data_IF_093653781332
#
_entry.id   IF_093653781332
#
_cell.length_a   1.000
_cell.length_b   1.000
_cell.length_c   1.000
_cell.angle_alpha   90.00
_cell.angle_beta   90.00
_cell.angle_gamma   90.00
#
_symmetry.space_group_name_H-M   'P 1'
#
loop_
_entity.id
_entity.type
_entity.pdbx_description
1 polymer ?
#
# COMPACT_ATOMS: atom_id res chain seq x y z
N UNK A 1 -21.88 -24.27 -74.82
CA UNK A 1 -20.09 -24.25 -74.56
C UNK A 1 -20.48 -24.06 -73.15
N UNK A 2 -19.65 -24.87 -72.55
CA UNK A 2 -20.01 -25.00 -70.91
C UNK A 2 -20.32 -24.32 -70.31
N UNK A 3 -21.02 -24.02 -68.69
CA UNK A 3 -20.83 -23.12 -68.08
C UNK A 3 -19.66 -23.97 -66.49
N UNK A 4 -18.98 -23.32 -66.13
CA UNK A 4 -17.92 -24.24 -65.36
C UNK A 4 -18.41 -23.59 -63.94
N UNK A 5 -19.05 -24.25 -63.41
CA UNK A 5 -19.00 -24.17 -62.11
C UNK A 5 -18.14 -24.20 -60.67
N UNK A 6 -17.47 -23.24 -60.47
CA UNK A 6 -16.46 -23.54 -59.58
C UNK A 6 -16.87 -23.86 -57.75
N UNK A 7 -16.95 -25.13 -57.52
CA UNK A 7 -16.90 -25.54 -56.01
C UNK A 7 -15.67 -25.40 -54.89
N UNK A 8 -15.92 -24.42 -54.22
CA UNK A 8 -14.68 -23.92 -53.03
C UNK A 8 -15.15 -25.13 -52.07
N UNK A 9 -14.51 -25.84 -51.55
CA UNK A 9 -14.31 -26.31 -50.61
C UNK A 9 -14.29 -25.61 -49.09
N UNK A 10 -15.64 -25.84 -48.55
CA UNK A 10 -15.79 -25.37 -47.41
C UNK A 10 -15.02 -26.15 -46.25
N UNK A 11 -13.53 -25.13 -45.56
CA UNK A 11 -12.84 -25.56 -45.09
C UNK A 11 -13.80 -25.95 -43.54
N UNK A 12 -14.66 -26.68 -43.10
CA UNK A 12 -14.66 -26.95 -41.63
C UNK A 12 -13.72 -26.78 -40.48
N UNK A 13 -13.28 -25.92 -39.93
CA UNK A 13 -12.41 -25.92 -39.41
C UNK A 13 -13.33 -25.88 -37.67
N UNK A 14 -13.00 -27.30 -37.56
CA UNK A 14 -14.04 -27.74 -35.87
C UNK A 14 -13.01 -27.14 -34.90
N UNK A 15 -13.69 -25.82 -34.29
CA UNK A 15 -12.92 -25.17 -32.85
C UNK A 15 -13.62 -26.13 -31.96
N UNK A 16 -12.58 -27.39 -31.20
CA UNK A 16 -12.61 -27.90 -30.25
C UNK A 16 -12.53 -26.68 -28.86
N UNK A 17 -14.00 -26.69 -28.30
CA UNK A 17 -13.46 -25.69 -27.44
C UNK A 17 -12.67 -26.58 -25.91
N UNK A 18 -11.25 -26.14 -26.18
CA UNK A 18 -10.54 -26.72 -25.11
C UNK A 18 -10.86 -26.08 -23.64
N UNK A 19 -11.88 -26.63 -22.85
CA UNK A 19 -12.52 -26.67 -21.69
C UNK A 19 -11.25 -26.31 -21.25
N UNK A 20 -10.77 -25.00 -20.73
CA UNK A 20 -9.74 -24.53 -19.91
C UNK A 20 -10.04 -25.47 -18.47
N UNK A 21 -10.09 -26.36 -18.08
CA UNK A 21 -9.98 -26.61 -16.45
C UNK A 21 -9.47 -25.84 -15.67
N UNK A 22 -10.01 -25.11 -15.61
CA UNK A 22 -9.30 -23.95 -14.48
C UNK A 22 -9.14 -25.15 -13.00
N UNK A 23 -8.44 -25.40 -12.67
CA UNK A 23 -8.56 -26.23 -11.42
C UNK A 23 -8.45 -25.21 -10.59
N UNK A 24 -9.45 -25.38 -9.93
CA UNK A 24 -9.69 -24.49 -8.71
C UNK A 24 -8.63 -24.69 -7.83
N UNK A 25 -7.68 -23.87 -7.79
CA UNK A 25 -6.64 -24.41 -7.03
C UNK A 25 -7.88 -24.06 -5.49
N UNK A 26 -7.89 -25.32 -5.16
CA UNK A 26 -8.59 -25.37 -3.67
C UNK A 26 -7.99 -24.07 -2.64
N UNK A 27 -8.76 -23.35 -2.55
CA UNK A 27 -8.34 -22.23 -1.59
C UNK A 27 -7.94 -22.91 -0.24
N UNK A 28 -6.49 -23.28 -0.43
CA UNK A 28 -6.03 -23.73 1.01
C UNK A 28 -5.77 -22.34 2.04
N UNK A 29 -6.47 -21.90 2.59
CA UNK A 29 -6.74 -20.50 3.03
C UNK A 29 -5.73 -20.70 3.96
N UNK A 30 -4.70 -19.87 4.60
CA UNK A 30 -3.79 -20.49 5.54
C UNK A 30 -4.54 -20.78 6.80
N UNK A 31 -4.34 -21.64 7.18
CA UNK A 31 -5.00 -21.72 8.26
C UNK A 31 -4.22 -21.35 9.74
N UNK A 32 -5.04 -20.19 10.08
CA UNK A 32 -4.99 -18.80 11.74
C UNK A 32 -3.70 -18.41 11.38
N UNK A 33 -3.22 -17.27 10.76
CA UNK A 33 -2.67 -16.24 11.34
C UNK A 33 -2.08 -16.76 12.81
N UNK A 34 -0.57 -17.05 13.05
CA UNK A 34 -0.40 -16.77 14.86
C UNK A 34 0.51 -15.72 14.84
N UNK A 35 0.09 -14.49 14.44
CA UNK A 35 0.66 -13.52 14.60
C UNK A 35 -0.55 -12.78 15.89
N UNK A 36 0.47 -12.57 17.06
CA UNK A 36 -0.10 -11.27 17.49
C UNK A 36 1.04 -10.31 17.97
N UNK A 37 0.32 -9.26 17.94
CA UNK A 37 1.16 -7.95 18.10
C UNK A 37 1.45 -7.86 19.67
N UNK A 38 3.00 -7.85 19.81
CA UNK A 38 3.50 -7.51 21.46
C UNK A 38 2.95 -5.81 21.56
N UNK A 39 2.83 -6.04 22.86
CA UNK A 39 2.87 -4.36 23.30
C UNK A 39 4.33 -3.45 23.72
N UNK A 40 5.20 -4.61 23.20
CA UNK A 40 6.45 -3.39 23.06
C UNK A 40 6.59 -3.07 21.68
N UNK A 41 6.39 -3.52 20.82
CA UNK A 41 6.24 -3.26 19.11
C UNK A 41 5.66 -2.14 18.55
N UNK A 42 4.53 -1.81 19.65
CA UNK A 42 3.90 -0.83 19.15
C UNK A 42 4.91 0.44 20.58
N UNK A 43 4.82 0.11 21.31
CA UNK A 43 5.17 1.03 22.54
C UNK A 43 6.31 1.93 21.97
N UNK A 44 7.26 1.20 21.25
CA UNK A 44 8.38 2.13 20.63
C UNK A 44 8.35 3.19 19.98
N UNK A 45 7.64 2.98 18.82
CA UNK A 45 6.80 4.25 18.41
C UNK A 45 6.20 5.08 18.77
N UNK A 46 5.52 4.35 19.95
CA UNK A 46 4.71 5.42 20.58
C UNK A 46 5.48 6.41 21.25
N UNK A 47 6.06 5.89 22.15
CA UNK A 47 7.70 6.32 22.73
C UNK A 47 7.90 7.66 22.23
N UNK A 48 8.39 7.00 20.78
CA UNK A 48 9.41 8.01 19.35
C UNK A 48 8.89 9.26 19.20
N UNK A 49 7.42 8.90 18.67
CA UNK A 49 6.51 9.71 18.50
C UNK A 49 5.71 10.49 19.20
N UNK A 50 5.64 10.52 20.19
CA UNK A 50 5.26 11.35 21.43
C UNK A 50 6.19 11.85 22.03
N UNK A 51 7.81 11.66 21.62
CA UNK A 51 8.69 12.40 22.57
C UNK A 51 9.07 13.77 22.47
N UNK A 52 9.40 14.42 23.45
CA UNK A 52 10.00 15.73 22.91
C UNK A 52 10.80 16.39 22.19
N UNK A 53 11.55 15.10 21.68
CA UNK A 53 12.56 15.47 20.46
C UNK A 53 12.02 15.79 18.99
N UNK A 54 10.37 15.41 19.07
CA UNK A 54 9.59 15.91 17.95
C UNK A 54 8.77 17.21 18.13
N UNK A 55 8.78 17.85 19.22
CA UNK A 55 8.45 18.65 19.31
C UNK A 55 6.70 19.10 18.71
N UNK A 56 5.88 18.16 19.74
CA UNK A 56 4.69 17.55 18.85
C UNK A 56 4.22 18.04 17.63
N UNK A 57 5.13 18.07 16.57
CA UNK A 57 4.72 17.36 15.04
C UNK A 57 4.29 18.05 14.44
N UNK A 58 4.20 19.98 14.74
CA UNK A 58 3.31 20.81 13.97
C UNK A 58 3.88 20.50 12.50
N UNK A 59 2.86 20.65 12.03
CA UNK A 59 2.71 20.37 10.35
C UNK A 59 3.64 21.64 9.94
N UNK A 60 4.53 20.94 8.89
CA UNK A 60 5.42 22.13 8.43
C UNK A 60 6.83 22.58 8.98
N UNK A 61 6.75 21.91 10.49
CA UNK A 61 7.63 21.83 11.21
C UNK A 61 9.23 20.98 11.10
N UNK A 62 9.88 21.36 12.12
CA UNK A 62 11.19 20.37 11.80
C UNK A 62 10.53 18.90 12.91
N UNK A 63 9.81 19.32 13.93
CA UNK A 63 9.05 17.87 14.52
C UNK A 63 8.67 17.07 13.03
N UNK A 64 7.52 17.50 12.64
CA UNK A 64 7.25 16.60 11.61
C UNK A 64 7.69 16.08 10.41
N UNK A 65 8.94 16.81 10.37
CA UNK A 65 10.08 16.00 9.12
C UNK A 65 10.68 14.99 9.72
N UNK A 66 11.23 15.15 11.27
CA UNK A 66 11.62 13.96 12.10
C UNK A 66 10.76 12.77 12.13
N UNK A 67 9.90 12.71 12.38
CA UNK A 67 8.60 11.75 12.48
C UNK A 67 8.41 11.05 10.89
N UNK A 68 8.54 11.95 9.81
CA UNK A 68 8.44 11.31 8.55
C UNK A 68 9.51 10.53 8.46
N UNK A 69 10.62 10.94 8.61
CA UNK A 69 12.24 11.01 8.54
C UNK A 69 11.69 9.01 9.14
N UNK A 70 11.59 9.17 10.56
CA UNK A 70 11.06 7.66 11.19
C UNK A 70 10.11 6.88 10.20
N UNK A 71 9.34 7.48 10.25
CA UNK A 71 8.08 6.49 9.61
C UNK A 71 8.49 5.97 8.50
N UNK A 72 9.34 6.84 7.47
CA UNK A 72 10.03 6.12 5.77
C UNK A 72 11.18 5.00 6.44
N UNK A 73 11.96 5.20 7.71
CA UNK A 73 13.25 4.43 8.13
C UNK A 73 12.40 3.19 8.33
N UNK A 74 11.51 3.22 9.15
CA UNK A 74 10.42 2.19 9.63
C UNK A 74 10.19 1.47 8.71
N UNK A 75 8.92 1.77 7.37
CA UNK A 75 9.18 1.34 6.04
C UNK A 75 10.06 0.05 5.22
N UNK A 76 11.24 1.54 5.34
CA UNK A 76 12.45 0.28 4.89
C UNK A 76 12.62 -1.10 5.45
N UNK A 77 13.23 -0.54 6.60
CA UNK A 77 13.07 -1.67 7.79
C UNK A 77 12.49 -3.30 7.68
N UNK A 78 10.89 -2.71 6.85
CA UNK A 78 9.77 -3.63 7.47
C UNK A 78 9.76 -4.36 5.87
N UNK A 79 10.55 -4.09 4.69
CA UNK A 79 10.65 -3.67 3.02
C UNK A 79 9.09 -3.71 2.70
N UNK A 80 8.69 -2.39 3.03
CA UNK A 80 7.68 -1.99 2.20
C UNK A 80 7.83 -1.42 1.65
N UNK A 81 7.25 -1.52 0.25
CA UNK A 81 7.86 -0.23 -1.12
C UNK A 81 7.00 0.69 -0.85
N UNK A 82 7.91 2.08 -1.44
CA UNK A 82 7.25 3.33 -1.42
C UNK A 82 6.43 3.16 -2.76
N UNK A 83 5.07 3.90 -2.85
CA UNK A 83 4.09 3.82 -3.94
C UNK A 83 4.23 4.87 -4.99
N UNK A 84 4.45 5.98 -4.52
CA UNK A 84 5.61 7.14 -5.86
C UNK A 84 6.85 7.04 -5.48
N UNK A 85 6.85 7.93 -6.50
CA UNK A 85 8.48 7.88 -6.62
C UNK A 85 9.33 8.11 -5.88
N UNK A 86 8.93 8.25 -4.55
CA UNK A 86 9.51 8.14 -3.35
C UNK A 86 8.22 7.97 -2.04
N UNK A 87 8.73 7.59 -0.82
CA UNK A 87 7.56 7.46 0.13
C UNK A 87 6.85 9.05 0.45
N UNK A 88 7.52 9.91 0.06
CA UNK A 88 6.72 10.88 0.40
C UNK A 88 6.18 11.70 -0.75
N UNK A 89 4.79 11.83 -0.23
CA UNK A 89 3.89 12.18 -1.03
C UNK A 89 3.67 14.35 -0.68
N UNK A 90 3.78 14.91 -1.58
CA UNK A 90 3.78 16.16 -0.83
C UNK A 90 2.55 17.14 -0.84
N UNK A 91 2.22 17.72 -0.13
CA UNK A 91 0.86 17.93 0.29
C UNK A 91 1.04 19.19 -0.63
N UNK A 92 0.00 19.53 -1.68
CA UNK A 92 -0.04 20.71 -2.59
C UNK A 92 -0.85 22.07 -2.24
N UNK A 93 -1.77 21.31 -0.86
CA UNK A 93 -2.67 22.26 -0.64
C UNK A 93 -1.94 22.96 0.97
N UNK A 94 -0.47 22.61 0.47
CA UNK A 94 0.37 23.22 2.33
C UNK A 94 1.28 24.03 1.54
N UNK A 95 1.37 25.27 2.60
CA UNK A 95 2.63 26.31 1.96
C UNK A 95 3.16 25.70 2.66
N UNK A 96 4.55 25.06 2.48
CA UNK A 96 5.96 24.45 3.00
C UNK A 96 5.90 22.86 2.81
N UNK A 97 6.82 22.50 3.99
CA UNK A 97 7.19 20.87 4.26
C UNK A 97 6.22 19.76 4.60
N UNK A 98 4.80 19.63 4.12
CA UNK A 98 4.26 18.41 4.53
C UNK A 98 3.97 17.62 3.65
N UNK A 99 4.18 16.11 4.20
CA UNK A 99 3.86 15.15 3.14
C UNK A 99 3.26 14.65 3.84
N UNK A 100 3.06 13.27 3.36
CA UNK A 100 2.10 12.04 3.55
C UNK A 100 3.15 10.86 3.43
N UNK A 101 3.33 9.64 4.18
CA UNK A 101 3.98 8.81 4.28
C UNK A 101 3.37 7.66 3.82
N UNK A 102 3.50 7.29 2.19
CA UNK A 102 2.91 5.81 1.84
C UNK A 102 3.61 4.45 1.33
N UNK A 103 3.35 3.97 1.51
CA UNK A 103 3.99 2.64 1.19
C UNK A 103 2.86 1.41 0.74
N UNK A 104 3.01 0.55 0.75
CA UNK A 104 2.77 -0.63 -0.21
C UNK A 104 2.97 -1.74 0.10
N UNK A 105 2.55 -2.88 0.58
CA UNK A 105 3.01 -4.44 -0.03
C UNK A 105 2.17 -5.22 -1.16
N UNK A 106 2.74 -5.49 -2.37
CA UNK A 106 2.30 -6.41 -3.03
C UNK A 106 1.18 -7.68 -2.70
N UNK A 107 0.29 -7.44 -2.70
CA UNK A 107 -0.75 -8.50 -2.55
C UNK A 107 0.04 -9.80 -3.28
N UNK A 108 -0.33 -11.39 -2.56
CA UNK A 108 0.28 -12.74 -3.67
C UNK A 108 -0.52 -13.13 -4.60
N UNK A 109 -2.37 -12.44 -4.12
CA UNK A 109 -2.99 -13.52 -4.97
C UNK A 109 -3.21 -12.81 -6.78
N UNK A 110 -3.12 -13.63 -7.28
CA UNK A 110 -2.61 -13.19 -8.79
C UNK A 110 -3.87 -12.61 -9.30
N UNK A 111 -5.11 -12.89 -8.70
CA UNK A 111 -6.43 -12.67 -9.22
C UNK A 111 -7.01 -10.90 -8.26
N UNK A 112 -6.37 -10.74 -6.93
CA UNK A 112 -6.91 -9.96 -6.26
C UNK A 112 -5.37 -9.10 -5.95
N UNK A 113 -4.36 -8.99 -6.23
CA UNK A 113 -3.21 -7.97 -6.34
C UNK A 113 -3.71 -6.80 -6.83
N UNK A 114 -4.62 -6.55 -7.93
CA UNK A 114 -5.42 -4.82 -8.05
C UNK A 114 -6.10 -4.41 -7.37
N UNK A 115 -6.71 -4.97 -6.28
CA UNK A 115 -7.60 -4.61 -5.22
C UNK A 115 -6.36 -3.80 -4.10
N UNK A 116 -6.79 -3.03 -3.55
CA UNK A 116 -6.17 -2.19 -2.48
C UNK A 116 -7.04 -2.56 -1.28
N UNK A 117 -6.50 -2.61 -0.22
CA UNK A 117 -6.82 -2.37 1.15
C UNK A 117 -5.63 -1.18 1.67
N UNK A 118 -6.31 -0.31 2.07
CA UNK A 118 -5.76 0.84 2.53
C UNK A 118 -5.99 1.17 4.50
N UNK A 119 -4.79 0.67 4.98
CA UNK A 119 -4.87 1.52 6.39
C UNK A 119 -4.02 2.78 6.54
N UNK A 120 -4.32 3.43 7.05
CA UNK A 120 -4.22 4.48 7.43
C UNK A 120 -4.19 5.57 8.79
N UNK A 121 -3.57 6.63 9.20
CA UNK A 121 -3.52 7.22 9.93
C UNK A 121 -2.93 8.60 9.99
N UNK A 122 -3.23 9.73 10.97
CA UNK A 122 -2.18 10.82 10.91
C UNK A 122 -1.09 10.66 11.98
N UNK A 123 -0.08 11.56 11.69
CA UNK A 123 1.15 11.23 12.54
C UNK A 123 1.60 12.89 13.01
N UNK A 124 1.27 13.63 12.13
CA UNK A 124 1.02 15.37 12.07
C UNK A 124 0.68 15.83 13.62
N UNK A 125 0.61 16.61 14.50
CA UNK A 125 -0.12 16.87 15.54
C UNK A 125 0.21 18.48 15.97
N UNK A 126 -0.31 19.25 17.48
CA UNK A 126 -0.55 20.55 17.18
C UNK A 126 0.67 21.43 17.42
N UNK A 127 1.93 20.80 17.60
CA UNK A 127 2.95 21.58 17.95
C UNK A 127 3.48 22.00 19.69
N UNK A 128 4.02 22.67 20.23
CA UNK A 128 4.39 22.80 20.92
C UNK A 128 3.34 24.03 21.23
N UNK A 129 2.32 24.36 22.57
CA UNK A 129 1.61 24.99 23.22
C UNK A 129 2.59 25.48 24.18
N UNK A 130 2.84 27.19 24.36
CA UNK A 130 3.21 27.76 25.74
C UNK A 130 2.75 27.93 26.24
N UNK A 131 1.12 27.86 26.80
CA UNK A 131 0.37 27.36 28.00
C UNK A 131 -0.01 26.38 28.33
N UNK A 132 0.46 25.19 27.54
CA UNK A 132 0.28 23.79 27.45
C UNK A 132 -0.95 23.53 27.52
N UNK A 133 -1.29 22.46 26.63
CA UNK A 133 -2.74 21.96 26.44
C UNK A 133 -3.10 21.21 27.60
N UNK A 134 -4.48 20.81 27.95
CA UNK A 134 -4.91 19.96 29.13
C UNK A 134 -4.93 18.86 27.68
N UNK A 135 -4.64 17.57 28.01
CA UNK A 135 -4.87 16.79 27.37
C UNK A 135 -6.07 15.80 27.97
#
# INVERSE_FOLDING_TARGET
>A
MKKLFLLLPFLFMCCKPSSVVVKDAANTVPSHLTYTVQQKDVAKTLQYLASDELEGRETGKAGMVKAADYLEQFFKDNNVKPYFKSYRDTLSTFKGNAFNIVGYVEGTDAVLKNEFIILSAHYDHIGIDKKGVNG
#
